data_IF_204035347942
#
_entry.id   IF_204035347942
#
_cell.length_a   1.000
_cell.length_b   1.000
_cell.length_c   1.000
_cell.angle_alpha   90.00
_cell.angle_beta   90.00
_cell.angle_gamma   90.00
#
_symmetry.space_group_name_H-M   'P 1'
#
loop_
_entity.id
_entity.type
_entity.pdbx_description
1 polymer ?
#
# COMPACT_ATOMS: atom_id res chain seq x y z
N UNK A 1 1.10 -13.50 1.46
CA UNK A 1 -0.63 -12.69 2.00
C UNK A 1 -1.72 -12.81 1.22
N UNK A 2 -2.54 -13.36 2.28
CA UNK A 2 -3.98 -13.32 1.57
C UNK A 2 -4.94 -12.93 2.44
N UNK A 3 -6.37 -12.12 1.64
CA UNK A 3 -7.37 -12.20 1.95
C UNK A 3 -8.83 -11.83 1.20
N UNK A 4 -10.02 -11.68 1.54
CA UNK A 4 -11.03 -11.03 0.95
C UNK A 4 -11.72 -9.84 1.03
N UNK A 5 -11.80 -8.72 -0.20
CA UNK A 5 -12.49 -8.10 0.03
C UNK A 5 -14.16 -7.30 0.10
N UNK A 6 -14.89 -7.00 0.97
CA UNK A 6 -16.20 -7.10 1.61
C UNK A 6 -16.82 -5.51 1.04
N UNK A 7 -17.95 -5.54 0.78
CA UNK A 7 -18.66 -3.88 0.62
C UNK A 7 -19.30 -4.00 2.23
N UNK A 8 -19.09 -2.53 2.41
CA UNK A 8 -19.22 -2.23 3.60
C UNK A 8 -20.71 -2.52 3.84
N UNK A 9 -21.86 -2.23 3.14
CA UNK A 9 -23.25 -2.00 3.22
C UNK A 9 -23.77 -3.74 2.95
N UNK A 10 -23.13 -4.04 1.72
CA UNK A 10 -23.73 -5.44 1.61
C UNK A 10 -22.88 -6.52 2.37
N UNK A 11 -21.95 -6.38 2.86
CA UNK A 11 -21.73 -7.59 3.73
C UNK A 11 -21.21 -8.01 2.78
N UNK A 12 -20.97 -8.43 1.46
CA UNK A 12 -20.71 -10.08 0.33
C UNK A 12 -19.45 -8.97 0.05
N UNK A 13 -18.90 -10.68 -0.50
CA UNK A 13 -16.98 -10.28 -1.49
C UNK A 13 -17.58 -9.74 -2.33
N UNK A 14 -16.47 -9.07 -3.08
CA UNK A 14 -16.61 -8.21 -3.91
C UNK A 14 -15.39 -8.65 -5.00
N UNK A 15 -15.88 -8.93 -5.99
CA UNK A 15 -15.36 -9.62 -7.10
C UNK A 15 -14.94 -8.44 -8.15
N UNK A 16 -13.50 -8.73 -8.72
CA UNK A 16 -13.11 -7.98 -9.57
C UNK A 16 -13.02 -6.12 -8.79
N UNK A 17 -12.66 -6.45 -7.44
CA UNK A 17 -11.88 -5.22 -6.81
C UNK A 17 -10.55 -4.89 -7.63
N UNK A 18 -10.00 -3.77 -7.41
CA UNK A 18 -8.91 -3.72 -7.92
C UNK A 18 -8.34 -3.41 -6.50
N UNK A 19 -6.76 -3.91 -6.17
CA UNK A 19 -6.01 -3.45 -5.39
C UNK A 19 -4.23 -3.07 -5.70
N UNK A 20 -4.57 -1.99 -5.28
CA UNK A 20 -3.04 -1.80 -5.54
C UNK A 20 -1.71 -1.64 -4.21
N UNK A 21 -1.07 -3.04 -3.87
CA UNK A 21 -0.25 -3.16 -3.03
C UNK A 21 1.46 -2.35 -2.74
N UNK A 22 1.80 -1.84 -1.83
CA UNK A 22 3.05 -1.32 -1.86
C UNK A 22 3.81 -1.22 -0.58
N UNK A 23 5.14 -1.50 0.23
CA UNK A 23 6.04 -1.31 0.94
C UNK A 23 7.62 -1.58 0.20
N UNK A 24 8.06 -1.42 1.70
CA UNK A 24 9.42 -1.52 1.93
C UNK A 24 10.16 -2.36 1.41
N UNK A 25 11.54 -2.68 1.21
CA UNK A 25 11.97 -3.75 0.79
C UNK A 25 12.80 -4.06 2.24
N UNK A 26 13.31 -5.58 2.26
CA UNK A 26 14.32 -5.88 3.45
C UNK A 26 15.19 -4.73 4.25
N UNK A 27 15.80 -3.88 3.23
CA UNK A 27 16.43 -2.83 3.60
C UNK A 27 15.71 -1.80 3.74
N UNK A 28 14.50 -1.39 4.02
CA UNK A 28 13.74 -0.47 4.67
C UNK A 28 13.85 0.57 3.46
N UNK A 29 13.48 0.22 2.11
CA UNK A 29 13.66 1.15 1.26
C UNK A 29 12.54 1.13 0.10
N UNK A 30 12.06 1.69 0.22
CA UNK A 30 10.72 1.66 -1.26
C UNK A 30 11.13 2.13 -2.32
N UNK A 31 11.19 1.25 -3.42
CA UNK A 31 10.67 1.13 -5.16
C UNK A 31 10.45 2.55 -5.51
N UNK A 32 11.23 3.82 -5.15
CA UNK A 32 10.61 5.63 -5.60
C UNK A 32 11.42 5.98 -6.19
N UNK A 33 11.27 6.79 -7.18
CA UNK A 33 12.31 7.27 -7.74
C UNK A 33 11.47 8.50 -8.39
N UNK A 34 11.79 10.00 -7.64
CA UNK A 34 11.78 11.06 -8.63
C UNK A 34 12.42 11.95 -9.47
N UNK A 35 11.40 11.87 -10.96
CA UNK A 35 11.96 11.98 -11.99
C UNK A 35 12.46 13.54 -12.18
N UNK A 36 11.55 14.49 -11.07
CA UNK A 36 12.04 15.96 -11.41
C UNK A 36 12.94 16.74 -10.14
N UNK A 37 13.65 15.95 -9.78
CA UNK A 37 14.19 15.96 -8.54
C UNK A 37 13.46 17.00 -7.80
N UNK A 38 12.17 17.36 -7.38
CA UNK A 38 11.48 17.42 -6.42
C UNK A 38 11.41 17.01 -5.17
N UNK A 39 11.37 17.59 -3.77
CA UNK A 39 12.14 16.74 -2.90
C UNK A 39 10.87 16.27 -2.44
N UNK A 40 9.32 17.10 -2.07
CA UNK A 40 8.08 17.10 -1.67
C UNK A 40 7.03 17.23 -3.18
N UNK A 41 5.86 16.58 -3.64
CA UNK A 41 4.53 17.33 -4.17
C UNK A 41 4.37 18.28 -3.23
N UNK A 42 4.11 19.12 -4.27
CA UNK A 42 3.19 20.14 -3.57
C UNK A 42 2.10 19.76 -4.43
N UNK A 43 1.06 19.33 -3.79
CA UNK A 43 -0.31 19.33 -4.27
C UNK A 43 -0.77 20.52 -5.50
N UNK A 44 -0.43 19.57 -6.70
CA UNK A 44 -1.30 20.43 -7.93
C UNK A 44 -1.88 19.69 -8.12
N UNK A 45 -2.98 20.35 -9.47
CA UNK A 45 -3.86 19.66 -10.05
C UNK A 45 -3.19 19.08 -11.05
N UNK A 46 -2.03 19.34 -11.67
CA UNK A 46 -1.10 18.43 -12.52
C UNK A 46 -0.77 17.08 -12.52
N UNK A 47 -0.89 16.44 -13.59
CA UNK A 47 -0.65 14.82 -13.42
C UNK A 47 1.19 14.73 -12.43
N UNK A 48 0.99 13.67 -11.66
CA UNK A 48 1.48 13.76 -10.47
C UNK A 48 2.77 12.66 -11.13
N UNK A 49 3.82 12.95 -11.39
CA UNK A 49 5.31 12.42 -11.77
C UNK A 49 5.94 11.84 -10.74
N UNK A 50 5.77 12.41 -9.17
CA UNK A 50 6.21 12.09 -8.23
C UNK A 50 5.78 10.67 -7.51
N UNK A 51 6.93 10.02 -7.45
CA UNK A 51 7.09 8.50 -6.44
C UNK A 51 6.78 7.49 -7.62
N UNK A 52 7.27 7.75 -8.65
CA UNK A 52 7.57 6.67 -9.89
C UNK A 52 8.12 5.62 -9.40
N UNK A 53 7.89 4.52 -9.67
CA UNK A 53 9.03 3.06 -9.95
C UNK A 53 9.93 2.97 -10.56
N UNK A 54 10.90 2.51 -11.26
CA UNK A 54 11.38 2.16 -11.94
C UNK A 54 11.53 0.02 -12.17
N UNK A 55 11.02 -0.49 -11.34
CA UNK A 55 11.27 -1.85 -11.55
C UNK A 55 9.75 -2.56 -10.84
N UNK A 56 9.33 -1.50 -10.18
CA UNK A 56 7.67 -1.86 -9.87
C UNK A 56 8.08 -2.66 -8.50
N UNK A 57 9.36 -2.66 -7.61
CA UNK A 57 9.83 -3.66 -6.93
C UNK A 57 9.05 -3.66 -5.88
N UNK A 58 8.81 -4.78 -4.99
CA UNK A 58 7.76 -4.73 -3.81
C UNK A 58 6.47 -3.99 -4.05
N UNK A 59 5.53 -3.76 -5.28
CA UNK A 59 4.69 -3.40 -5.49
C UNK A 59 3.63 -4.15 -6.29
N UNK A 60 2.73 -4.41 -6.32
CA UNK A 60 1.55 -5.12 -6.94
C UNK A 60 0.37 -4.50 -7.30
N UNK A 61 -0.28 -4.75 -8.65
CA UNK A 61 -1.52 -4.35 -8.52
C UNK A 61 -2.46 -5.66 -8.93
N UNK A 62 -3.58 -5.83 -7.72
CA UNK A 62 -4.37 -7.29 -7.78
C UNK A 62 -5.75 -6.90 -8.40
N UNK A 63 -6.63 -7.93 -8.90
CA UNK A 63 -7.71 -8.05 -8.94
C UNK A 63 -8.50 -9.23 -8.34
N UNK A 64 -9.16 -9.09 -7.44
CA UNK A 64 -10.25 -9.85 -6.70
C UNK A 64 -10.78 -10.82 -7.67
N UNK A 65 -10.69 -12.48 -7.06
CA UNK A 65 -11.41 -13.63 -8.37
C UNK A 65 -12.67 -13.01 -8.24
N UNK A 66 -13.87 -14.22 -8.72
CA UNK A 66 -14.99 -14.34 -8.61
C UNK A 66 -15.57 -14.65 -6.75
N UNK A 67 -14.88 -14.42 -6.54
CA UNK A 67 -15.02 -14.86 -3.92
C UNK A 67 -14.85 -13.73 -3.80
N UNK A 68 -13.96 -12.72 -4.70
CA UNK A 68 -13.82 -11.41 -3.59
C UNK A 68 -12.50 -11.07 -3.13
N UNK A 69 -11.43 -12.70 -3.51
CA UNK A 69 -10.31 -12.87 -2.75
C UNK A 69 -9.43 -12.68 -3.67
N UNK A 70 -7.98 -12.28 -2.75
CA UNK A 70 -6.87 -11.70 -3.29
C UNK A 70 -5.77 -12.21 -2.52
N UNK A 71 -4.36 -12.94 -3.45
CA UNK A 71 -3.30 -13.40 -2.63
C UNK A 71 -2.08 -12.94 -3.55
N UNK A 72 -1.16 -12.54 -2.86
CA UNK A 72 0.49 -12.40 -3.16
C UNK A 72 1.47 -12.74 -2.34
N UNK A 73 2.63 -12.99 -2.81
CA UNK A 73 3.96 -13.32 -2.30
C UNK A 73 4.84 -12.31 -2.10
N UNK A 74 5.47 -12.43 -1.26
CA UNK A 74 6.63 -11.35 -0.75
C UNK A 74 7.15 -11.56 0.26
N UNK A 75 8.28 -10.38 0.36
CA UNK A 75 9.17 -10.34 1.67
C UNK A 75 8.43 -9.44 2.76
N UNK A 76 8.28 -10.31 3.94
CA UNK A 76 8.20 -9.27 5.40
C UNK A 76 8.82 -8.06 4.81
N UNK A 77 7.99 -6.75 5.07
CA UNK A 77 8.89 -5.50 5.33
C UNK A 77 9.96 -5.01 6.34
N UNK A 78 10.55 -4.58 6.91
CA UNK A 78 11.43 -3.91 8.49
C UNK A 78 10.80 -2.43 8.66
N UNK A 79 10.95 -2.43 10.09
CA UNK A 79 10.37 -1.00 10.67
C UNK A 79 11.42 0.09 10.05
N UNK A 80 11.37 1.70 9.64
CA UNK A 80 12.04 2.26 9.16
C UNK A 80 11.79 3.69 9.85
N UNK A 81 12.64 4.75 9.65
CA UNK A 81 12.37 5.95 10.54
C UNK A 81 12.33 6.57 9.51
N UNK A 82 10.95 7.53 9.61
CA UNK A 82 10.24 8.57 8.87
C UNK A 82 11.15 10.11 9.36
N UNK A 83 12.24 10.25 8.63
CA UNK A 83 12.56 11.66 9.10
C UNK A 83 11.70 12.82 9.16
N UNK A 84 10.94 12.92 8.22
CA UNK A 84 10.11 14.53 7.77
C UNK A 84 8.98 14.61 9.52
N UNK A 85 8.83 13.43 9.72
CA UNK A 85 7.99 13.40 11.19
C UNK A 85 8.47 12.70 12.29
N UNK A 86 9.99 12.37 12.50
CA UNK A 86 10.89 12.15 13.26
C UNK A 86 10.19 10.83 13.83
N UNK A 87 9.65 9.87 13.57
CA UNK A 87 8.81 8.69 13.82
C UNK A 87 9.30 7.77 13.43
N UNK A 88 9.48 6.62 14.16
CA UNK A 88 9.29 4.95 13.78
C UNK A 88 8.38 4.57 13.14
N UNK A 89 8.04 4.17 12.04
CA UNK A 89 7.17 3.08 11.22
C UNK A 89 7.30 1.80 11.69
N UNK A 90 6.32 0.84 12.11
CA UNK A 90 6.23 -0.67 12.27
C UNK A 90 6.15 -1.07 10.74
N UNK A 91 6.94 -2.53 10.84
CA UNK A 91 6.54 -3.12 9.68
C UNK A 91 4.89 -3.03 9.02
N UNK A 92 4.53 -3.07 8.00
CA UNK A 92 3.53 -2.35 6.99
C UNK A 92 3.40 -2.67 5.92
N UNK A 93 2.33 -2.75 5.40
CA UNK A 93 2.48 -3.20 3.93
C UNK A 93 0.97 -2.29 3.37
N UNK A 94 0.92 -1.06 2.76
CA UNK A 94 0.16 -0.56 1.86
C UNK A 94 -1.09 -1.06 0.92
N UNK A 95 -2.32 -0.65 1.48
CA UNK A 95 -3.14 -1.40 0.06
C UNK A 95 -3.90 0.30 -0.03
N UNK A 96 -4.37 0.06 -1.39
CA UNK A 96 -5.55 1.22 -1.90
C UNK A 96 -6.46 0.51 -2.96
N UNK A 97 -7.48 0.12 -2.43
CA UNK A 97 -9.03 -0.95 -2.51
C UNK A 97 -9.46 0.19 -3.52
N UNK A 98 -10.29 -0.56 -4.63
CA UNK A 98 -10.82 0.26 -5.75
C UNK A 98 -11.84 -1.20 -5.98
N UNK A 99 -13.51 -0.51 -5.82
CA UNK A 99 -14.67 -1.28 -6.58
C UNK A 99 -15.70 -0.02 -6.98
N UNK A 100 -16.44 -0.36 -8.16
CA UNK A 100 -17.09 0.22 -8.79
C UNK A 100 -18.90 0.59 -7.66
N UNK A 101 -18.70 1.71 -7.21
CA UNK A 101 -19.89 2.02 -6.68
C UNK A 101 -19.67 2.30 -5.59
N UNK A 102 -18.48 1.87 -5.37
CA UNK A 102 -17.85 2.05 -3.48
C UNK A 102 -16.43 3.42 -3.46
N UNK A 103 -16.48 3.87 -2.55
CA UNK A 103 -15.42 5.01 -2.16
C UNK A 103 -14.19 4.01 -2.01
N UNK A 104 -13.23 4.58 -2.92
CA UNK A 104 -11.66 4.28 -2.74
C UNK A 104 -11.18 4.06 -1.49
N UNK A 105 -10.67 2.98 -1.35
CA UNK A 105 -9.40 2.55 0.75
C UNK A 105 -8.55 2.88 0.79
N UNK A 106 -7.83 3.59 1.14
CA UNK A 106 -6.63 3.54 1.53
C UNK A 106 -6.47 3.41 2.79
N UNK A 107 -5.55 2.21 3.02
CA UNK A 107 -4.85 1.44 4.39
C UNK A 107 -3.49 1.22 4.04
N UNK A 108 -3.30 0.39 5.80
CA UNK A 108 -2.37 0.03 5.88
C UNK A 108 -2.48 -1.04 6.70
N UNK A 109 -1.60 -2.45 6.85
CA UNK A 109 -1.92 -3.06 7.46
C UNK A 109 -0.77 -3.74 8.29
N UNK A 110 -1.25 -4.05 9.64
CA UNK A 110 0.79 -3.90 10.39
C UNK A 110 0.30 -5.92 10.74
N UNK A 111 1.83 -6.10 11.02
CA UNK A 111 2.41 -7.62 11.84
C UNK A 111 1.91 -7.58 12.78
N UNK A 112 1.31 -8.70 13.61
CA UNK A 112 0.58 -8.68 15.07
C UNK A 112 2.11 -9.21 15.78
N UNK A 113 2.03 -8.24 16.79
CA UNK A 113 3.21 -8.52 17.98
C UNK A 113 3.84 -7.72 17.41
N UNK A 114 4.82 -6.74 16.76
CA UNK A 114 5.48 -5.81 16.39
C UNK A 114 5.51 -4.43 17.30
N UNK A 115 6.71 -4.82 18.12
CA UNK A 115 7.48 -3.17 19.08
C UNK A 115 6.64 -2.07 18.71
N UNK A 116 6.73 -1.48 17.56
CA UNK A 116 6.14 -0.23 17.11
C UNK A 116 4.98 -0.15 16.20
N UNK A 117 4.08 -1.26 16.59
CA UNK A 117 2.66 -1.02 16.26
C UNK A 117 2.18 -0.05 16.58
N UNK A 118 2.15 0.59 18.03
CA UNK A 118 1.67 1.41 18.73
C UNK A 118 2.00 2.75 18.78
N UNK A 119 2.74 3.14 17.94
CA UNK A 119 3.93 4.40 17.20
C UNK A 119 3.99 4.84 16.22
N UNK A 120 3.35 3.84 15.32
CA UNK A 120 3.67 3.76 13.75
C UNK A 120 2.16 4.83 13.12
#
# INVERSE_FOLDING_TARGET
>A
MSGTVFGLDTKKPLPFACIDIWQTSPDAIYDYYEPDNKEYPTFTKEINTHGASRNYDYRARLVTDDWGRYEFETMKPVPYYFSPHKIWRCPHIHYYVQSHGYKPLVVQVYFDGEDKNEIG
#
